data_IF_986089362799
#
_entry.id   IF_986089362799
#
_cell.length_a   1.000
_cell.length_b   1.000
_cell.length_c   1.000
_cell.angle_alpha   90.00
_cell.angle_beta   90.00
_cell.angle_gamma   90.00
#
_symmetry.space_group_name_H-M   'P 1'
#
loop_
_entity.id
_entity.type
_entity.pdbx_description
1 polymer ?
#
# COMPACT_ATOMS: atom_id res chain seq x y z
N UNK A 1 -24.33 -8.54 -27.18
CA UNK A 1 -23.85 -7.20 -26.70
C UNK A 1 -23.74 -7.34 -25.21
N UNK A 2 -22.17 -7.44 -24.56
CA UNK A 2 -22.48 -8.12 -23.28
C UNK A 2 -21.96 -6.68 -22.40
N UNK A 3 -23.19 -6.41 -21.53
CA UNK A 3 -22.95 -5.29 -20.64
C UNK A 3 -21.77 -5.30 -19.50
N UNK A 4 -20.39 -4.89 -19.98
CA UNK A 4 -19.38 -5.05 -19.31
C UNK A 4 -20.44 -3.38 -18.73
N UNK A 5 -20.27 -4.18 -17.29
CA UNK A 5 -20.17 -3.64 -15.71
C UNK A 5 -19.45 -2.64 -15.75
N UNK A 6 -19.40 -1.30 -15.21
CA UNK A 6 -18.64 -0.42 -14.68
C UNK A 6 -17.61 -0.91 -13.50
N UNK A 7 -16.34 -0.72 -13.98
CA UNK A 7 -15.79 -1.43 -12.91
C UNK A 7 -15.72 -0.53 -11.61
N UNK A 8 -16.49 0.58 -11.58
CA UNK A 8 -16.63 1.93 -10.74
C UNK A 8 -17.60 0.92 -9.66
N UNK A 9 -18.73 0.04 -10.27
CA UNK A 9 -19.25 -0.30 -8.57
C UNK A 9 -18.38 -1.63 -8.39
N UNK A 10 -17.19 -1.89 -8.32
CA UNK A 10 -16.33 -2.88 -7.88
C UNK A 10 -15.82 -2.15 -6.81
N UNK A 11 -15.17 -0.29 -6.35
CA UNK A 11 -14.84 0.32 -5.86
C UNK A 11 -15.74 0.27 -4.76
N UNK A 12 -16.81 -0.03 -4.18
CA UNK A 12 -17.76 -0.22 -3.31
C UNK A 12 -17.42 -1.08 -2.36
N UNK A 13 -16.51 -2.19 -2.57
CA UNK A 13 -16.20 -2.91 -1.52
C UNK A 13 -14.38 -3.72 -1.80
N UNK A 14 -13.79 -2.06 -2.16
CA UNK A 14 -12.73 -2.01 -1.81
C UNK A 14 -12.14 -1.61 -0.51
N UNK A 15 -11.00 -2.80 0.10
CA UNK A 15 -10.14 -2.15 1.24
C UNK A 15 -9.20 -1.45 1.42
N UNK A 16 -8.89 -1.22 0.39
CA UNK A 16 -7.54 0.01 0.12
C UNK A 16 -7.63 0.61 -1.31
N UNK A 17 -7.23 2.07 -1.16
CA UNK A 17 -7.30 2.55 -2.33
C UNK A 17 -6.59 3.47 -2.14
N UNK A 18 -5.59 4.09 -3.51
CA UNK A 18 -4.55 4.54 -3.73
C UNK A 18 -4.78 5.88 -5.00
N UNK A 19 -4.77 6.91 -5.24
CA UNK A 19 -4.33 7.71 -6.25
C UNK A 19 -2.91 7.97 -6.45
N UNK A 20 -2.14 6.90 -7.52
CA UNK A 20 -1.02 7.66 -7.67
C UNK A 20 -0.77 7.84 -9.11
N UNK A 21 -0.52 9.29 -9.53
CA UNK A 21 -0.85 9.84 -10.67
C UNK A 21 -2.19 9.44 -11.23
N UNK A 22 -2.35 9.14 -12.70
CA UNK A 22 -3.84 9.04 -13.13
C UNK A 22 -4.30 7.60 -13.04
N UNK A 23 -3.83 7.06 -11.89
CA UNK A 23 -4.41 5.72 -12.02
C UNK A 23 -4.81 4.98 -10.37
N UNK A 24 -5.71 4.64 -10.00
CA UNK A 24 -6.41 4.32 -9.30
C UNK A 24 -6.07 2.88 -8.76
N UNK A 25 -5.56 2.96 -7.50
CA UNK A 25 -4.82 1.45 -6.90
C UNK A 25 -6.02 0.91 -6.15
N UNK A 26 -6.68 -0.02 -6.05
CA UNK A 26 -7.59 -0.66 -5.14
C UNK A 26 -7.51 -1.84 -4.67
N UNK A 27 -7.64 -2.53 -3.76
CA UNK A 27 -7.79 -4.01 -3.38
C UNK A 27 -9.00 -4.12 -2.82
N UNK A 28 -9.76 -5.81 -3.55
CA UNK A 28 -11.11 -6.01 -3.25
C UNK A 28 -10.76 -7.55 -3.51
N UNK A 29 -11.39 -8.57 -2.62
CA UNK A 29 -11.39 -9.84 -2.96
C UNK A 29 -9.93 -10.33 -3.02
N UNK A 30 -8.88 -10.32 -2.37
CA UNK A 30 -7.43 -10.36 -2.53
C UNK A 30 -6.89 -10.22 -4.22
N UNK A 31 -7.42 -8.88 -4.47
CA UNK A 31 -6.89 -8.81 -5.77
C UNK A 31 -6.63 -6.86 -5.82
N UNK A 32 -5.17 -6.91 -6.08
CA UNK A 32 -4.63 -5.60 -6.51
C UNK A 32 -5.30 -5.04 -8.09
N UNK A 33 -5.88 -4.26 -8.05
CA UNK A 33 -6.77 -3.76 -9.04
C UNK A 33 -5.74 -2.21 -9.98
N UNK A 34 -5.75 -2.00 -10.79
CA UNK A 34 -4.87 -0.89 -11.23
C UNK A 34 -5.58 -0.56 -12.39
N UNK A 35 -6.63 0.99 -11.95
CA UNK A 35 -7.55 1.51 -13.12
C UNK A 35 -6.89 2.96 -13.76
N UNK A 36 -6.63 2.90 -15.18
CA UNK A 36 -6.47 3.86 -15.25
C UNK A 36 -7.71 4.96 -16.05
N UNK A 37 -7.34 5.89 -15.37
CA UNK A 37 -8.99 7.48 -14.94
C UNK A 37 -8.78 8.04 -15.93
N UNK A 38 -7.99 7.80 -17.12
CA UNK A 38 -8.28 8.36 -18.45
C UNK A 38 -8.61 7.73 -19.98
N UNK A 39 -8.17 6.39 -19.91
CA UNK A 39 -9.08 5.56 -20.61
C UNK A 39 -9.89 5.02 -20.16
N UNK A 40 -10.33 5.00 -18.75
CA UNK A 40 -11.39 4.33 -17.72
C UNK A 40 -11.54 2.51 -18.10
N UNK A 41 -10.44 1.71 -18.36
CA UNK A 41 -10.41 0.52 -18.04
C UNK A 41 -9.44 0.15 -16.83
N UNK A 42 -9.84 -1.02 -16.48
CA UNK A 42 -8.73 -1.95 -15.98
C UNK A 42 -7.21 -2.55 -16.57
N UNK A 43 -6.77 -1.50 -16.17
CA UNK A 43 -5.07 -2.16 -16.80
C UNK A 43 -4.49 -3.36 -16.13
N UNK A 44 -4.58 -3.69 -15.46
CA UNK A 44 -3.63 -4.71 -14.10
C UNK A 44 -4.82 -5.10 -13.00
N UNK A 45 -4.83 -6.87 -12.85
CA UNK A 45 -5.74 -7.66 -11.94
C UNK A 45 -4.56 -8.07 -11.51
N UNK A 46 -4.05 -7.97 -10.48
CA UNK A 46 -3.14 -8.93 -9.51
C UNK A 46 -3.52 -9.43 -8.13
N UNK A 47 -3.51 -10.90 -8.55
CA UNK A 47 -4.34 -11.89 -7.21
C UNK A 47 -2.74 -11.78 -6.04
N UNK A 48 -3.63 -11.28 -4.84
CA UNK A 48 -2.38 -11.55 -3.70
C UNK A 48 -2.95 -13.04 -3.04
N UNK A 49 -1.61 -13.13 -2.27
CA UNK A 49 -1.55 -14.61 -1.63
C UNK A 49 -1.20 -14.26 -0.10
N UNK A 50 -1.80 -12.95 0.15
CA UNK A 50 -1.57 -12.60 1.12
C UNK A 50 -2.72 -11.49 1.87
N UNK A 51 -3.30 -11.29 2.78
CA UNK A 51 -3.75 -10.24 3.42
C UNK A 51 -3.63 -8.85 3.38
N UNK A 52 -3.69 -8.23 2.67
CA UNK A 52 -2.89 -6.65 2.50
C UNK A 52 -3.75 -5.43 3.86
N UNK A 53 -2.71 -5.50 5.21
CA UNK A 53 -3.20 -5.13 6.61
C UNK A 53 -3.27 -3.31 5.89
N UNK A 54 -2.55 -2.54 5.35
CA UNK A 54 -2.04 -0.92 4.69
C UNK A 54 -1.78 -0.74 3.68
N UNK A 55 -1.36 0.32 3.07
CA UNK A 55 -0.71 0.67 1.78
C UNK A 55 -0.34 1.86 1.84
N UNK A 56 0.92 2.14 1.56
CA UNK A 56 1.43 4.02 1.22
C UNK A 56 2.32 3.87 0.03
N UNK A 57 2.34 4.99 -0.30
CA UNK A 57 2.78 5.54 -1.44
C UNK A 57 4.49 6.08 -1.20
N UNK A 58 5.72 6.34 -1.71
CA UNK A 58 6.58 7.02 -1.00
C UNK A 58 6.42 8.20 -1.21
N UNK A 59 7.08 8.79 0.18
CA UNK A 59 6.51 10.15 0.81
C UNK A 59 7.50 11.21 -0.02
N UNK A 60 8.24 11.19 -1.11
CA UNK A 60 8.85 12.32 -1.73
C UNK A 60 8.52 11.83 -3.55
N UNK A 61 8.80 11.05 -3.65
CA UNK A 61 8.80 10.67 -5.27
C UNK A 61 7.38 10.35 -5.54
N UNK A 62 6.06 10.23 -4.69
CA UNK A 62 5.01 9.65 -5.36
C UNK A 62 4.53 8.65 -6.32
N UNK A 63 6.15 7.64 -6.44
CA UNK A 63 5.57 6.40 -7.89
C UNK A 63 5.38 5.41 -7.48
N UNK A 64 5.65 5.17 -6.45
CA UNK A 64 5.36 3.43 -5.70
C UNK A 64 4.34 3.16 -4.90
N UNK A 65 3.63 2.25 -5.11
CA UNK A 65 2.87 1.49 -4.41
C UNK A 65 3.50 0.77 -3.38
N UNK A 66 3.13 0.68 -2.18
CA UNK A 66 3.59 -0.18 -1.00
C UNK A 66 2.48 -1.19 -0.63
N UNK A 67 2.54 -2.49 -0.25
CA UNK A 67 1.57 -2.50 0.93
C UNK A 67 2.46 -3.25 1.98
N UNK A 68 1.60 -3.60 3.09
CA UNK A 68 1.72 -4.32 4.23
C UNK A 68 1.18 -5.17 4.49
N UNK A 69 1.64 -6.70 4.93
CA UNK A 69 0.41 -8.02 5.06
C UNK A 69 0.33 -7.90 6.49
N UNK A 70 -0.56 -8.74 7.30
CA UNK A 70 -0.79 -8.59 8.61
C UNK A 70 0.40 -9.14 9.54
N UNK A 71 1.48 -9.57 8.68
CA UNK A 71 2.62 -10.15 9.50
C UNK A 71 3.97 -9.11 9.74
N UNK A 72 3.56 -7.65 9.05
CA UNK A 72 4.19 -6.59 8.99
C UNK A 72 5.33 -6.66 7.49
N UNK A 73 5.57 -8.07 7.11
CA UNK A 73 6.28 -7.74 5.58
C UNK A 73 5.77 -6.59 4.50
N UNK A 74 6.61 -6.04 3.79
CA UNK A 74 6.63 -5.16 3.38
C UNK A 74 6.54 -5.32 0.98
N UNK A 75 5.51 -4.92 0.68
CA UNK A 75 5.86 -5.67 -0.46
C UNK A 75 5.53 -4.20 -1.32
N UNK A 76 6.87 -4.01 -2.65
CA UNK A 76 6.53 -2.93 -3.38
C UNK A 76 6.11 -3.31 -4.79
N UNK A 77 4.93 -2.74 -5.22
CA UNK A 77 4.78 -2.94 -6.60
C UNK A 77 5.35 -2.32 -7.67
N UNK A 78 6.00 -3.08 -8.50
CA UNK A 78 7.04 -2.68 -9.66
C UNK A 78 6.47 -3.68 -11.04
N UNK A 79 6.49 -2.94 -12.04
CA UNK A 79 6.27 -3.76 -13.48
C UNK A 79 4.90 -4.93 -13.26
N UNK A 80 3.91 -4.58 -12.63
CA UNK A 80 2.60 -5.23 -11.86
C UNK A 80 3.33 -6.29 -11.48
N UNK A 81 4.17 -6.35 -10.56
CA UNK A 81 4.54 -7.68 -9.52
C UNK A 81 4.82 -7.03 -8.70
N UNK A 82 4.68 -7.48 -7.18
CA UNK A 82 4.84 -8.00 -5.89
C UNK A 82 6.34 -8.08 -5.64
N UNK A 83 7.44 -7.32 -5.31
CA UNK A 83 8.75 -7.94 -4.49
C UNK A 83 8.51 -7.24 -2.95
N UNK A 84 9.08 -8.40 -2.24
CA UNK A 84 9.21 -7.87 -1.25
C UNK A 84 10.28 -7.11 -0.72
N UNK A 85 10.79 -6.14 0.26
CA UNK A 85 11.46 -5.37 0.38
C UNK A 85 12.01 -5.38 2.06
N UNK A 86 11.08 -5.26 3.19
CA UNK A 86 11.43 -5.34 4.23
C UNK A 86 10.45 -5.97 5.20
N UNK A 87 10.91 -6.25 5.97
CA UNK A 87 9.26 -7.17 7.56
C UNK A 87 9.99 -5.89 8.64
N UNK A 88 8.82 -5.54 8.51
CA UNK A 88 8.32 -4.78 10.47
C UNK A 88 8.78 -6.12 11.25
N UNK A 89 9.10 -5.74 12.40
CA UNK A 89 9.33 -6.75 13.89
C UNK A 89 7.71 -6.65 14.28
N UNK A 90 7.03 -6.09 13.77
CA UNK A 90 5.59 -6.17 13.80
C UNK A 90 4.89 -5.10 12.90
N UNK A 91 3.31 -6.16 12.59
CA UNK A 91 2.45 -5.10 12.02
C UNK A 91 2.17 -3.63 11.81
N UNK A 92 2.81 -2.59 11.08
CA UNK A 92 2.51 -1.06 11.51
C UNK A 92 1.26 -0.50 10.36
N UNK A 93 0.19 -0.67 11.10
CA UNK A 93 -1.07 0.16 9.97
C UNK A 93 -0.79 1.15 9.60
N UNK A 94 0.17 2.08 9.95
CA UNK A 94 0.47 3.08 9.47
C UNK A 94 1.78 3.61 9.47
N UNK A 95 2.25 3.21 7.80
CA UNK A 95 3.81 3.36 7.31
C UNK A 95 3.94 4.06 6.44
N UNK A 96 4.91 4.52 6.71
CA UNK A 96 5.56 5.18 5.07
C UNK A 96 6.91 4.54 4.86
N UNK A 97 7.14 4.88 3.40
CA UNK A 97 8.34 4.61 2.53
C UNK A 97 8.80 6.14 2.51
N UNK A 98 10.03 5.99 2.83
CA UNK A 98 10.93 7.20 2.74
C UNK A 98 12.56 6.99 1.98
N UNK A 99 13.08 8.13 1.41
CA UNK A 99 14.43 8.02 0.31
C UNK A 99 15.05 7.04 1.08
N UNK A 100 15.74 6.10 0.21
CA UNK A 100 17.13 5.20 0.32
C UNK A 100 16.64 3.98 0.98
N UNK A 101 15.31 3.43 0.60
CA UNK A 101 14.95 2.21 1.23
C UNK A 101 14.11 1.82 2.88
N UNK A 102 14.35 3.27 3.06
CA UNK A 102 13.69 3.06 4.60
C UNK A 102 12.31 3.25 4.82
N UNK A 103 11.84 2.87 5.78
CA UNK A 103 10.48 2.72 6.20
C UNK A 103 10.10 3.02 7.49
N UNK A 104 9.31 4.18 7.73
CA UNK A 104 8.87 4.00 9.27
C UNK A 104 7.31 3.45 9.47
N UNK A 105 7.60 3.43 10.52
CA UNK A 105 5.62 2.39 10.50
C UNK A 105 5.54 2.63 12.24
N UNK A 106 4.57 2.93 12.68
CA UNK A 106 3.84 2.90 13.65
C UNK A 106 2.64 1.80 14.05
N UNK A 107 2.84 1.10 15.35
CA UNK A 107 1.72 -0.59 15.32
C UNK A 107 1.18 0.70 16.05
N UNK A 108 0.00 -0.85 16.17
CA UNK A 108 -1.38 -0.22 17.28
C UNK A 108 -0.99 0.26 18.46
N UNK A 109 -0.32 -0.72 18.99
CA UNK A 109 0.27 -0.19 20.27
C UNK A 109 1.51 0.55 20.67
N UNK A 110 1.29 1.27 19.76
CA UNK A 110 1.97 3.05 19.78
C UNK A 110 3.44 2.71 19.77
N UNK A 111 4.28 1.73 19.37
CA UNK A 111 5.54 1.68 18.93
C UNK A 111 5.78 1.78 17.48
N UNK A 112 6.97 3.19 17.34
CA UNK A 112 7.57 3.72 16.44
C UNK A 112 8.75 3.03 15.89
N UNK A 113 9.11 2.38 15.37
CA UNK A 113 9.95 1.75 13.79
C UNK A 113 10.70 2.97 12.73
N UNK A 114 11.79 2.64 12.53
CA UNK A 114 12.34 2.96 11.31
C UNK A 114 12.95 1.62 11.10
N UNK A 115 13.14 0.90 9.95
CA UNK A 115 13.11 -0.15 9.76
C UNK A 115 12.80 -1.36 10.55
N UNK A 116 14.10 -2.17 11.01
CA UNK A 116 13.87 -2.87 12.00
C UNK A 116 14.30 -2.17 13.67
N UNK A 117 14.36 -0.92 13.54
CA UNK A 117 14.88 -0.52 14.59
C UNK A 117 13.73 0.43 15.72
N UNK A 118 13.40 -0.17 17.01
CA UNK A 118 12.36 1.10 17.68
C UNK A 118 13.54 2.44 17.73
N UNK A 119 12.26 3.43 17.42
CA UNK A 119 13.03 4.51 17.32
C UNK A 119 12.37 5.33 19.14
N UNK A 120 10.78 4.63 19.13
CA UNK A 120 10.01 5.01 20.31
C UNK A 120 8.95 4.46 20.83
N UNK A 121 8.84 4.45 22.01
CA UNK A 121 7.27 3.53 22.33
C UNK A 121 6.23 4.83 22.87
N UNK A 122 5.28 4.85 23.33
CA UNK A 122 3.90 5.66 23.89
C UNK A 122 3.91 6.44 22.87
N UNK A 123 4.12 6.16 21.30
CA UNK A 123 4.30 6.88 20.04
C UNK A 123 2.72 6.96 19.60
N UNK A 124 1.93 8.07 19.41
CA UNK A 124 0.43 7.96 19.04
C UNK A 124 0.56 8.28 17.44
N UNK A 125 1.40 9.00 16.90
CA UNK A 125 1.21 10.03 15.82
C UNK A 125 3.10 10.20 15.07
N UNK A 126 3.15 10.07 13.89
CA UNK A 126 4.38 10.76 13.46
C UNK A 126 4.22 11.53 11.94
N UNK A 127 5.71 12.51 11.91
CA UNK A 127 5.11 13.10 10.78
C UNK A 127 6.91 13.10 10.10
N UNK A 128 6.49 13.45 8.77
CA UNK A 128 7.75 13.13 8.04
C UNK A 128 7.70 14.38 6.89
N UNK A 129 9.34 15.04 7.08
CA UNK A 129 9.01 16.44 6.08
C UNK A 129 10.49 16.13 6.00
N UNK A 130 11.11 16.86 5.03
CA UNK A 130 12.16 17.54 4.54
C UNK A 130 13.15 18.19 5.21
#
# INVERSE_FOLDING_TARGET
>A
ISSAESPITSIHHATHYRLINQEFYFIENSHLHIYNLQTKTIKTSLSLNFNCLTTAVDHEEVKHLYLEDEHGKIFRLDNNELQAKMHFPRPCPHFSAVLNGRFVGLTENYRLYLNTAELAHNCNSYFIHD
#
